data_IF_712862914419
#
_entry.id   IF_712862914419
#
_cell.length_a   1.000
_cell.length_b   1.000
_cell.length_c   1.000
_cell.angle_alpha   90.00
_cell.angle_beta   90.00
_cell.angle_gamma   90.00
#
_symmetry.space_group_name_H-M   'P 1'
#
loop_
_entity.id
_entity.type
_entity.pdbx_description
1 polymer ?
#
# COMPACT_ATOMS: atom_id res chain seq x y z
N UNK A 1 -12.08 27.11 -17.88
CA UNK A 1 -12.23 26.11 -16.81
C UNK A 1 -11.14 24.78 -17.24
N UNK A 2 -10.06 25.24 -16.31
CA UNK A 2 -8.66 24.18 -16.05
C UNK A 2 -8.97 23.10 -15.28
N UNK A 3 -8.93 21.95 -15.80
CA UNK A 3 -9.36 20.42 -14.78
C UNK A 3 -7.68 20.41 -14.59
N UNK A 4 -7.41 20.98 -13.75
CA UNK A 4 -6.10 20.92 -13.02
C UNK A 4 -6.23 19.41 -12.19
N UNK A 5 -5.68 18.79 -12.39
CA UNK A 5 -5.51 17.46 -11.66
C UNK A 5 -4.69 17.98 -10.65
N UNK A 6 -5.06 18.10 -9.55
CA UNK A 6 -3.76 18.55 -8.34
C UNK A 6 -3.09 17.05 -8.46
N UNK A 7 -1.89 17.19 -8.84
CA UNK A 7 -1.07 16.15 -9.11
C UNK A 7 -0.83 15.18 -7.36
N UNK A 8 -1.15 14.53 -6.94
CA UNK A 8 -0.90 14.18 -5.36
C UNK A 8 0.78 15.02 -4.90
N UNK A 9 0.89 15.06 -4.15
CA UNK A 9 1.71 15.94 -3.40
C UNK A 9 3.07 14.94 -3.76
N UNK A 10 4.00 15.52 -3.93
CA UNK A 10 5.46 14.69 -4.05
C UNK A 10 6.33 14.20 -3.27
N UNK A 11 5.65 14.48 -2.18
CA UNK A 11 5.68 13.58 -1.04
C UNK A 11 4.21 13.26 -0.50
N UNK A 12 4.15 11.88 0.15
CA UNK A 12 2.78 11.53 0.24
C UNK A 12 3.10 9.98 0.78
N UNK A 13 1.62 9.23 1.40
CA UNK A 13 1.72 7.65 1.58
C UNK A 13 0.87 7.38 0.96
N UNK A 14 1.15 5.99 0.48
CA UNK A 14 0.06 5.45 0.01
C UNK A 14 -0.34 3.64 0.34
N UNK A 15 -1.98 3.31 0.11
CA UNK A 15 -2.23 2.54 0.53
C UNK A 15 -2.56 1.75 -0.73
N UNK A 16 -1.84 0.27 -1.16
CA UNK A 16 -2.02 -0.48 -2.42
C UNK A 16 -2.23 -2.06 -1.97
N UNK A 17 -2.73 -2.70 -3.29
CA UNK A 17 -3.35 -3.81 -2.48
C UNK A 17 -2.68 -4.62 -3.75
N UNK A 18 -2.36 -6.02 -3.45
CA UNK A 18 -1.38 -6.59 -4.04
C UNK A 18 -1.51 -8.07 -4.17
N UNK A 19 -0.90 -9.32 -4.76
CA UNK A 19 -0.31 -10.78 -4.97
C UNK A 19 1.54 -10.26 -4.37
N UNK A 20 1.48 -10.89 -3.29
CA UNK A 20 2.69 -11.24 -3.15
C UNK A 20 3.46 -12.31 -4.06
N UNK A 21 4.72 -11.67 -5.27
CA UNK A 21 5.48 -12.67 -5.61
C UNK A 21 6.62 -13.38 -5.34
N UNK A 22 7.57 -12.63 -4.67
CA UNK A 22 8.57 -12.62 -3.59
C UNK A 22 9.14 -11.78 -2.55
N UNK A 23 9.51 -11.92 -1.51
CA UNK A 23 10.24 -11.34 -0.70
C UNK A 23 11.13 -11.91 0.44
N UNK A 24 12.40 -11.42 0.74
CA UNK A 24 13.22 -12.22 1.28
C UNK A 24 13.77 -11.32 2.54
N UNK A 25 14.32 -12.01 3.73
CA UNK A 25 15.10 -11.47 4.25
C UNK A 25 16.70 -11.91 4.59
N UNK A 26 17.64 -10.67 5.09
CA UNK A 26 18.54 -11.06 4.78
C UNK A 26 19.01 -10.83 6.64
N UNK A 27 19.64 -12.28 7.28
CA UNK A 27 19.78 -12.42 8.69
C UNK A 27 21.24 -12.97 8.71
N UNK A 28 21.70 -13.10 9.80
CA UNK A 28 22.90 -14.39 10.16
C UNK A 28 23.03 -15.48 9.31
N UNK A 29 21.98 -15.78 9.07
CA UNK A 29 21.74 -16.89 8.00
C UNK A 29 22.06 -16.95 6.88
N UNK A 30 21.89 -15.69 5.99
CA UNK A 30 22.12 -15.54 4.88
C UNK A 30 20.28 -14.91 4.35
N UNK A 31 20.04 -15.44 3.11
CA UNK A 31 19.13 -14.96 2.47
C UNK A 31 18.03 -15.99 2.58
N UNK A 32 16.76 -15.74 2.97
CA UNK A 32 15.61 -16.80 3.15
C UNK A 32 14.26 -15.56 2.78
N UNK A 33 13.84 -16.82 1.96
CA UNK A 33 12.57 -16.43 1.57
C UNK A 33 11.50 -15.89 2.75
N UNK A 34 10.89 -14.95 2.78
CA UNK A 34 9.64 -14.26 3.92
C UNK A 34 8.39 -14.33 3.73
N UNK A 35 7.90 -14.93 3.54
CA UNK A 35 6.32 -14.89 2.56
C UNK A 35 5.67 -16.27 2.30
N UNK A 36 4.25 -16.07 1.97
CA UNK A 36 3.76 -17.13 1.70
C UNK A 36 3.43 -16.94 0.01
N UNK A 37 3.89 -17.77 -0.99
CA UNK A 37 3.57 -17.85 -1.75
C UNK A 37 2.25 -17.25 -2.85
N UNK A 38 1.93 -16.29 -3.15
CA UNK A 38 0.30 -15.96 -3.55
C UNK A 38 -0.20 -15.34 -2.66
N UNK A 39 0.24 -14.77 -1.48
CA UNK A 39 -0.77 -14.20 -0.43
C UNK A 39 -0.99 -12.86 -0.66
N UNK A 40 -2.52 -12.43 -0.67
CA UNK A 40 -2.46 -10.84 -0.90
C UNK A 40 -2.40 -9.82 -0.07
N UNK A 41 -1.27 -8.94 0.03
CA UNK A 41 -1.31 -8.00 1.12
C UNK A 41 -1.44 -6.76 0.54
N UNK A 42 -1.84 -5.89 1.49
CA UNK A 42 -1.65 -4.60 1.43
C UNK A 42 -0.39 -4.00 1.88
N UNK A 43 -0.03 -2.90 1.06
CA UNK A 43 1.13 -2.35 1.45
C UNK A 43 1.00 -1.34 1.70
N UNK A 44 1.92 -0.17 2.76
CA UNK A 44 1.64 0.91 2.98
C UNK A 44 3.20 1.83 2.81
N UNK A 45 3.27 2.65 1.64
CA UNK A 45 3.92 3.20 0.94
C UNK A 45 4.38 4.48 0.93
N UNK A 46 5.77 5.15 1.39
CA UNK A 46 6.05 6.43 1.67
C UNK A 46 6.23 6.30 -0.06
N UNK A 47 6.10 7.86 -0.57
CA UNK A 47 6.62 8.22 -2.06
C UNK A 47 7.07 9.44 -1.44
N UNK A 48 7.90 9.56 -2.30
CA UNK A 48 9.13 10.48 -1.75
C UNK A 48 9.42 10.82 -3.76
N UNK A 49 9.97 12.25 -3.84
CA UNK A 49 9.87 12.37 -5.25
C UNK A 49 10.89 11.39 -6.24
N UNK A 50 11.91 10.68 -5.50
CA UNK A 50 12.96 9.85 -6.35
C UNK A 50 13.10 8.59 -5.70
N UNK A 51 11.99 8.09 -5.07
CA UNK A 51 11.71 6.93 -4.18
C UNK A 51 10.30 6.49 -3.84
N UNK A 52 9.84 5.22 -3.88
CA UNK A 52 9.21 4.13 -3.26
C UNK A 52 9.50 3.64 -2.29
N UNK A 53 9.34 3.94 -0.56
CA UNK A 53 9.76 2.88 0.09
C UNK A 53 8.56 2.66 0.90
N UNK A 54 7.92 0.97 1.08
CA UNK A 54 7.66 -0.10 1.26
C UNK A 54 7.67 0.44 2.99
N UNK A 55 6.67 0.85 4.00
CA UNK A 55 6.98 1.16 5.09
C UNK A 55 6.05 -0.17 6.24
N UNK A 56 5.49 -0.72 5.53
CA UNK A 56 4.48 -1.86 6.17
C UNK A 56 3.90 -2.75 4.98
N UNK A 57 3.85 -4.07 4.96
CA UNK A 57 2.89 -4.75 4.46
C UNK A 57 2.27 -6.01 5.01
N UNK A 58 1.21 -6.10 5.14
CA UNK A 58 0.55 -7.68 5.69
C UNK A 58 -1.64 -7.81 5.19
N UNK A 59 -1.73 -8.38 5.83
CA UNK A 59 -2.70 -9.26 5.16
C UNK A 59 -4.35 -8.02 5.52
N UNK A 60 -4.24 -7.04 6.91
CA UNK A 60 -5.34 -6.59 6.90
C UNK A 60 -5.32 -5.31 6.87
N UNK A 61 -6.55 -4.75 6.28
CA UNK A 61 -6.91 -3.36 5.32
C UNK A 61 -6.77 -2.55 6.49
N UNK A 62 -7.70 -2.89 7.90
CA UNK A 62 -7.65 -1.58 8.60
C UNK A 62 -6.50 -1.56 9.51
N UNK A 63 -5.68 -2.18 9.31
CA UNK A 63 -4.04 -2.25 9.93
C UNK A 63 -3.20 -1.66 8.93
N UNK A 64 -3.47 -1.40 7.79
CA UNK A 64 -2.89 -1.10 6.54
C UNK A 64 -3.28 0.90 6.80
N UNK A 65 -4.73 1.12 7.03
CA UNK A 65 -5.05 2.29 7.33
C UNK A 65 -4.60 3.13 8.20
N UNK A 66 -4.34 1.80 9.98
CA UNK A 66 -4.14 2.60 10.81
C UNK A 66 -2.36 2.66 10.85
N UNK A 67 -1.71 2.09 10.25
CA UNK A 67 -0.23 2.27 9.75
C UNK A 67 0.24 3.70 8.43
N UNK A 68 -1.13 3.71 7.52
CA UNK A 68 -0.88 4.73 6.41
C UNK A 68 -1.08 6.12 7.58
N UNK A 69 -2.03 6.26 8.30
CA UNK A 69 -2.57 7.36 9.40
C UNK A 69 -1.21 7.79 10.16
N UNK A 70 -0.30 6.99 10.60
CA UNK A 70 0.55 7.14 11.79
C UNK A 70 1.82 8.15 11.09
N UNK A 71 2.06 7.17 9.65
CA UNK A 71 3.08 7.92 8.80
C UNK A 71 2.55 9.46 8.47
N UNK A 72 1.39 10.31 8.16
CA UNK A 72 0.87 10.45 7.56
C UNK A 72 1.89 11.92 8.37
N UNK A 73 1.64 12.05 9.28
CA UNK A 73 2.45 13.34 9.84
C UNK A 73 4.01 13.83 9.33
N UNK A 74 4.71 12.31 9.30
CA UNK A 74 5.90 12.66 9.05
C UNK A 74 6.27 12.78 6.97
N UNK A 75 5.60 11.88 6.66
CA UNK A 75 5.41 11.66 5.18
C UNK A 75 4.49 12.53 4.30
N UNK A 76 3.35 13.20 4.79
CA UNK A 76 2.59 13.63 3.89
C UNK A 76 0.96 13.36 4.07
N UNK A 77 0.10 13.86 2.60
CA UNK A 77 -1.25 13.12 3.11
C UNK A 77 -1.13 11.56 2.87
N UNK A 78 -2.35 10.96 3.09
CA UNK A 78 -2.45 9.77 2.79
C UNK A 78 -3.31 9.42 1.64
N UNK A 79 -3.05 8.09 0.67
CA UNK A 79 -4.37 8.18 -0.54
C UNK A 79 -4.24 6.77 -0.50
N UNK A 80 -5.73 6.57 -0.61
CA UNK A 80 -5.91 5.17 -0.47
C UNK A 80 -6.25 4.61 -2.11
N UNK A 81 -5.72 3.89 -3.02
CA UNK A 81 -6.02 3.55 -3.80
C UNK A 81 -6.21 2.02 -3.74
N UNK A 82 -6.53 1.75 -2.64
CA UNK A 82 -7.44 -0.22 -2.55
C UNK A 82 -8.76 0.54 -3.27
N UNK A 83 -8.71 -0.06 -4.52
CA UNK A 83 -9.95 -0.35 -5.49
C UNK A 83 -11.11 -1.27 -5.47
N UNK A 84 -12.20 -1.23 -4.17
CA UNK A 84 -13.29 -2.04 -3.76
C UNK A 84 -13.78 -2.46 -5.06
N UNK A 85 -13.71 -3.30 -5.92
CA UNK A 85 -15.28 -3.03 -6.80
C UNK A 85 -16.11 -3.43 -6.69
N UNK A 86 -17.40 -2.48 -6.85
CA UNK A 86 -18.47 -2.70 -6.87
C UNK A 86 -19.56 -3.04 -6.85
N UNK A 87 -19.92 -3.43 -5.46
CA UNK A 87 -20.90 -4.75 -5.17
C UNK A 87 -22.03 -4.72 -6.93
N UNK A 88 -21.64 -5.22 -7.38
CA UNK A 88 -23.23 -5.17 -8.38
C UNK A 88 -24.16 -5.45 -7.82
N UNK A 89 -25.10 -4.36 -8.06
CA UNK A 89 -26.78 -4.05 -7.56
C UNK A 89 -27.16 -5.15 -8.20
N UNK A 90 -27.13 -5.92 -8.57
CA UNK A 90 -28.02 -7.34 -9.61
C UNK A 90 -27.77 -8.26 -9.01
N UNK A 91 -26.87 -8.37 -7.97
CA UNK A 91 -26.41 -9.90 -7.31
C UNK A 91 -27.33 -10.27 -6.47
N UNK A 92 -28.70 -9.92 -5.73
CA UNK A 92 -29.35 -10.94 -5.05
C UNK A 92 -30.15 -11.26 -5.77
N UNK A 93 -30.10 -13.14 -5.89
CA UNK A 93 -30.61 -13.91 -5.93
C UNK A 93 -31.46 -14.50 -4.84
#
# INVERSE_FOLDING_TARGET
>A
MSNIIDFPSPRRVEISYGQMVRAFVCDQNGWRPDYIPGSHHFFVEAIEPDSIVVMWSGCSYEEAIRQAHELGPEFGPVIDQVVTTPTDPRGAA
#
